data_IF_553235862048
#
_entry.id   IF_553235862048
#
_cell.length_a   1.000
_cell.length_b   1.000
_cell.length_c   1.000
_cell.angle_alpha   90.00
_cell.angle_beta   90.00
_cell.angle_gamma   90.00
#
_symmetry.space_group_name_H-M   'P 1'
#
loop_
_entity.id
_entity.type
_entity.pdbx_description
1 polymer ?
#
# COMPACT_ATOMS: atom_id res chain seq x y z
N UNK A 1 14.38 -45.75 -12.95
CA UNK A 1 13.53 -45.14 -11.42
C UNK A 1 14.40 -43.85 -11.11
N UNK A 2 15.75 -43.66 -10.96
CA UNK A 2 16.08 -42.81 -10.48
C UNK A 2 15.97 -41.48 -10.75
N UNK A 3 15.65 -41.45 -12.41
CA UNK A 3 15.32 -40.08 -13.32
C UNK A 3 13.95 -39.43 -12.90
N UNK A 4 12.62 -40.30 -12.81
CA UNK A 4 11.80 -39.86 -12.03
C UNK A 4 11.67 -39.00 -10.56
N UNK A 5 12.51 -39.96 -10.07
CA UNK A 5 12.77 -39.08 -8.88
C UNK A 5 13.45 -37.98 -8.41
N UNK A 6 14.22 -37.50 -9.51
CA UNK A 6 15.04 -36.49 -9.31
C UNK A 6 14.20 -35.37 -9.93
N UNK A 7 13.62 -35.82 -11.24
CA UNK A 7 13.05 -34.49 -11.69
C UNK A 7 11.12 -34.12 -10.71
N UNK A 8 10.85 -35.61 -10.48
CA UNK A 8 9.77 -35.03 -9.29
C UNK A 8 10.20 -34.26 -8.01
N UNK A 9 11.56 -34.47 -7.53
CA UNK A 9 11.99 -33.93 -6.31
C UNK A 9 12.66 -32.37 -6.68
N UNK A 10 12.46 -32.70 -8.13
CA UNK A 10 12.61 -30.49 -8.57
C UNK A 10 11.47 -29.74 -8.61
N UNK A 11 10.70 -30.80 -9.28
CA UNK A 11 9.18 -30.46 -9.32
C UNK A 11 8.46 -29.70 -8.03
N UNK A 12 8.52 -31.09 -6.95
CA UNK A 12 8.36 -30.59 -5.14
C UNK A 12 8.67 -29.35 -4.85
N UNK A 13 9.97 -29.06 -5.14
CA UNK A 13 10.57 -27.92 -4.85
C UNK A 13 10.67 -26.91 -5.42
N UNK A 14 10.87 -26.71 -6.51
CA UNK A 14 9.95 -25.42 -7.16
C UNK A 14 8.56 -25.23 -6.73
N UNK A 15 7.51 -26.10 -6.73
CA UNK A 15 6.25 -25.96 -6.07
C UNK A 15 6.31 -24.86 -4.86
N UNK A 16 6.76 -25.58 -4.26
CA UNK A 16 7.48 -25.53 -2.36
C UNK A 16 7.99 -24.41 -2.66
N UNK A 17 8.77 -23.55 -3.53
CA UNK A 17 9.48 -22.08 -3.37
C UNK A 17 8.30 -21.57 -3.77
N UNK A 18 7.53 -21.77 -4.86
CA UNK A 18 6.47 -20.67 -5.50
C UNK A 18 5.78 -20.19 -4.38
N UNK A 19 4.90 -21.89 -3.57
CA UNK A 19 3.98 -21.29 -2.52
C UNK A 19 4.63 -20.67 -1.59
N UNK A 20 5.98 -20.77 -1.24
CA UNK A 20 6.46 -20.47 0.07
C UNK A 20 6.75 -18.65 -0.34
N UNK A 21 6.86 -18.21 -1.26
CA UNK A 21 6.79 -17.00 -2.21
C UNK A 21 5.39 -15.85 -2.17
N UNK A 22 4.53 -16.96 -2.70
CA UNK A 22 3.04 -16.60 -2.53
C UNK A 22 2.37 -16.40 -1.43
N UNK A 23 2.75 -17.21 -0.71
CA UNK A 23 2.14 -17.28 1.30
C UNK A 23 2.62 -15.71 1.77
N UNK A 24 3.88 -15.58 1.45
CA UNK A 24 4.54 -14.50 1.94
C UNK A 24 5.48 -15.18 2.65
N UNK A 25 6.13 -16.34 2.93
CA UNK A 25 7.09 -16.64 3.83
C UNK A 25 8.77 -17.11 3.39
N UNK A 26 9.13 -16.73 1.99
CA UNK A 26 10.08 -16.52 1.33
C UNK A 26 10.21 -15.65 0.54
N UNK A 27 10.92 -14.48 1.43
CA UNK A 27 10.42 -13.04 0.55
C UNK A 27 11.96 -12.48 0.62
N UNK A 28 12.19 -11.15 -0.06
CA UNK A 28 13.68 -10.25 0.02
C UNK A 28 14.08 -10.79 -1.36
N UNK A 29 14.85 -10.33 -1.98
CA UNK A 29 15.56 -10.76 -3.57
C UNK A 29 16.92 -11.15 -3.25
N UNK A 30 17.70 -11.20 -2.07
CA UNK A 30 18.97 -11.98 -2.21
C UNK A 30 18.62 -13.22 -1.15
N UNK A 31 17.94 -13.36 -0.16
CA UNK A 31 17.16 -14.85 -0.10
C UNK A 31 16.37 -15.69 -0.65
N UNK A 32 15.52 -15.11 -2.24
CA UNK A 32 15.01 -15.51 -2.65
C UNK A 32 16.11 -16.30 -4.13
N UNK A 33 16.88 -15.44 -4.48
CA UNK A 33 18.26 -15.67 -5.64
C UNK A 33 19.00 -17.15 -4.52
N UNK A 34 19.26 -17.01 -3.20
CA UNK A 34 20.11 -17.80 -2.49
C UNK A 34 19.71 -19.03 -2.80
N UNK A 35 17.88 -19.05 -2.42
CA UNK A 35 17.42 -20.10 -2.89
C UNK A 35 16.95 -21.18 -4.22
N UNK A 36 16.94 -20.17 -4.95
CA UNK A 36 17.32 -20.53 -6.43
C UNK A 36 18.59 -21.44 -6.78
N UNK A 37 19.50 -20.72 -6.47
CA UNK A 37 21.07 -20.85 -6.29
C UNK A 37 20.74 -22.54 -6.24
N UNK A 38 20.60 -22.54 -4.88
CA UNK A 38 20.70 -23.81 -4.16
C UNK A 38 19.65 -24.92 -4.65
N UNK A 39 18.52 -24.52 -5.24
CA UNK A 39 17.49 -25.58 -6.26
C UNK A 39 18.67 -25.78 -7.49
N UNK A 40 19.29 -25.11 -8.06
CA UNK A 40 20.04 -24.97 -9.14
C UNK A 40 21.44 -25.74 -9.19
N UNK A 41 22.01 -25.63 -7.81
CA UNK A 41 23.19 -26.54 -7.43
C UNK A 41 22.36 -27.54 -7.08
N UNK A 42 21.68 -28.41 -6.81
CA UNK A 42 21.25 -29.57 -6.44
C UNK A 42 20.30 -30.26 -7.26
N UNK A 43 20.15 -29.53 -8.74
CA UNK A 43 20.04 -29.89 -9.88
C UNK A 43 20.77 -30.23 -10.80
N UNK A 44 22.30 -29.67 -10.59
CA UNK A 44 22.86 -29.80 -11.20
C UNK A 44 24.24 -30.94 -10.91
N UNK A 45 24.12 -31.18 -9.74
CA UNK A 45 24.58 -32.29 -8.99
C UNK A 45 23.77 -33.68 -9.21
N UNK A 46 22.64 -33.63 -9.13
CA UNK A 46 21.80 -34.65 -9.76
C UNK A 46 22.12 -35.27 -11.07
N UNK A 47 21.93 -34.46 -11.89
CA UNK A 47 22.59 -34.60 -13.73
C UNK A 47 23.34 -35.44 -13.30
N UNK A 48 24.31 -34.74 -12.47
CA UNK A 48 26.39 -35.35 -12.57
C UNK A 48 25.90 -36.48 -11.90
N UNK A 49 25.00 -36.82 -11.08
CA UNK A 49 25.90 -38.25 -10.51
C UNK A 49 24.55 -39.17 -11.08
N UNK A 50 23.53 -38.60 -11.88
CA UNK A 50 22.77 -39.85 -12.81
C UNK A 50 23.46 -40.12 -14.42
N UNK A 51 24.45 -39.05 -14.83
CA UNK A 51 25.07 -39.77 -15.45
C UNK A 51 26.67 -40.22 -15.17
N UNK A 52 26.99 -39.98 -14.10
CA UNK A 52 28.12 -40.89 -13.63
C UNK A 52 27.41 -42.43 -13.15
N UNK A 53 26.46 -42.95 -12.78
CA UNK A 53 25.64 -44.28 -12.53
C UNK A 53 25.36 -44.56 -14.10
N UNK A 54 24.71 -44.16 -14.65
CA UNK A 54 24.28 -45.05 -16.08
C UNK A 54 25.74 -45.17 -17.08
N UNK A 55 26.58 -44.22 -16.61
CA UNK A 55 28.08 -44.81 -17.17
C UNK A 55 28.45 -45.97 -16.69
N UNK A 56 28.19 -46.14 -15.26
CA UNK A 56 29.00 -47.19 -14.76
C UNK A 56 28.10 -48.60 -14.92
N UNK A 57 26.72 -48.37 -14.95
CA UNK A 57 26.06 -49.93 -15.61
C UNK A 57 26.32 -49.95 -16.65
N UNK A 58 26.41 -48.97 -17.73
CA UNK A 58 27.15 -49.64 -19.11
C UNK A 58 28.58 -50.22 -19.20
N UNK A 59 29.10 -49.83 -18.26
CA UNK A 59 30.57 -50.26 -18.32
C UNK A 59 30.44 -51.87 -17.40
N UNK A 60 29.78 -52.71 -16.74
CA UNK A 60 29.61 -54.04 -16.31
C UNK A 60 28.53 -54.73 -17.21
N UNK A 61 28.19 -54.02 -18.00
CA UNK A 61 27.67 -54.82 -19.22
C UNK A 61 28.36 -55.60 -20.48
N UNK A 62 29.45 -54.61 -20.49
CA UNK A 62 30.25 -54.87 -21.80
C UNK A 62 31.40 -55.90 -21.68
N UNK A 63 31.57 -56.93 -20.80
CA UNK A 63 32.39 -58.05 -20.56
C UNK A 63 31.76 -59.66 -21.35
N UNK A 64 30.99 -58.83 -22.46
CA UNK A 64 30.37 -60.24 -23.30
C UNK A 64 30.38 -60.34 -24.71
N UNK A 65 30.72 -59.33 -25.05
CA UNK A 65 30.73 -58.78 -26.68
C UNK A 65 31.83 -57.91 -27.26
N UNK A 66 32.47 -58.28 -27.73
CA UNK A 66 33.87 -57.16 -28.53
C UNK A 66 33.04 -56.34 -29.53
N UNK A 67 32.90 -55.04 -29.40
CA UNK A 67 32.59 -53.58 -30.08
C UNK A 67 33.22 -52.50 -29.46
N UNK A 68 34.01 -52.13 -30.28
CA UNK A 68 34.50 -50.62 -30.78
C UNK A 68 34.22 -49.97 -29.50
N UNK A 69 35.07 -49.17 -28.53
CA UNK A 69 35.25 -48.39 -27.67
C UNK A 69 35.32 -47.17 -28.64
N UNK A 70 34.19 -46.54 -28.87
CA UNK A 70 34.27 -44.93 -28.62
C UNK A 70 34.18 -44.24 -27.69
N UNK A 71 35.43 -44.19 -27.74
CA UNK A 71 36.01 -43.09 -26.59
C UNK A 71 35.32 -41.86 -26.25
N UNK A 72 34.73 -40.93 -25.81
CA UNK A 72 34.05 -39.77 -25.06
C UNK A 72 34.70 -38.50 -26.28
N UNK A 73 34.05 -38.09 -27.08
CA UNK A 73 34.90 -36.89 -28.01
C UNK A 73 34.90 -35.59 -26.90
N UNK A 74 35.62 -35.05 -27.36
CA UNK A 74 36.08 -33.58 -26.77
C UNK A 74 34.49 -33.21 -26.79
N UNK A 75 34.50 -32.98 -27.90
CA UNK A 75 32.61 -31.98 -27.83
C UNK A 75 31.42 -33.00 -27.18
N UNK A 76 31.44 -33.62 -27.06
CA UNK A 76 30.74 -34.14 -26.16
C UNK A 76 30.69 -33.87 -24.47
N UNK A 77 32.16 -33.79 -24.24
CA UNK A 77 32.17 -32.87 -22.60
C UNK A 77 31.86 -31.26 -23.40
N UNK A 78 32.79 -30.85 -24.27
CA UNK A 78 31.59 -29.25 -24.02
C UNK A 78 30.65 -29.15 -24.13
N UNK A 79 29.51 -29.89 -24.74
CA UNK A 79 28.40 -30.07 -24.94
C UNK A 79 27.51 -30.30 -23.76
N UNK A 80 28.25 -31.00 -22.79
CA UNK A 80 27.52 -31.40 -20.96
C UNK A 80 27.93 -30.20 -20.37
N UNK A 81 28.98 -29.42 -20.57
CA UNK A 81 29.82 -28.62 -19.55
C UNK A 81 28.98 -27.39 -20.08
N UNK A 82 28.81 -26.84 -21.68
CA UNK A 82 27.78 -26.37 -21.70
C UNK A 82 25.98 -26.34 -21.62
N UNK A 83 25.95 -27.81 -21.50
CA UNK A 83 24.85 -27.56 -20.88
C UNK A 83 24.45 -27.81 -18.89
N UNK A 84 25.10 -27.97 -18.45
CA UNK A 84 25.73 -27.67 -17.00
C UNK A 84 25.89 -26.35 -16.56
N UNK A 85 25.66 -25.36 -17.20
CA UNK A 85 26.17 -24.26 -17.28
C UNK A 85 24.91 -23.11 -17.58
N UNK A 86 24.33 -24.10 -18.52
CA UNK A 86 23.10 -22.76 -19.11
C UNK A 86 21.85 -23.18 -18.21
N UNK A 87 21.82 -24.68 -17.51
CA UNK A 87 20.64 -25.13 -16.97
C UNK A 87 20.25 -23.74 -15.66
N UNK A 88 21.11 -24.35 -14.65
CA UNK A 88 20.83 -23.33 -13.42
C UNK A 88 20.31 -21.89 -13.94
N UNK A 89 21.14 -21.12 -14.83
CA UNK A 89 20.27 -20.17 -15.62
C UNK A 89 18.89 -19.80 -15.80
N UNK A 90 18.64 -20.81 -16.66
CA UNK A 90 17.08 -21.40 -17.27
C UNK A 90 16.03 -21.42 -16.11
N UNK A 91 16.73 -22.36 -15.00
CA UNK A 91 15.42 -22.14 -13.43
C UNK A 91 15.29 -21.43 -13.01
N UNK A 92 16.46 -20.66 -12.85
CA UNK A 92 16.70 -19.33 -11.86
C UNK A 92 15.91 -18.52 -12.99
N UNK A 93 15.59 -18.03 -14.17
CA UNK A 93 14.54 -17.41 -15.02
C UNK A 93 13.32 -18.01 -15.16
N UNK A 94 13.14 -19.07 -15.01
CA UNK A 94 11.72 -19.96 -15.45
C UNK A 94 10.63 -19.33 -13.89
N UNK A 95 11.73 -19.71 -12.33
CA UNK A 95 11.25 -19.61 -11.55
C UNK A 95 10.53 -18.14 -10.93
N UNK A 96 11.68 -17.05 -11.62
CA UNK A 96 11.47 -16.20 -11.19
C UNK A 96 10.70 -15.20 -12.50
N UNK A 97 10.25 -15.81 -13.35
CA UNK A 97 9.13 -15.60 -14.16
C UNK A 97 7.72 -16.22 -13.74
N UNK A 98 7.66 -17.28 -12.97
CA UNK A 98 6.46 -17.53 -12.16
C UNK A 98 6.26 -17.65 -11.12
N UNK A 99 6.90 -16.97 -10.56
CA UNK A 99 6.83 -16.46 -8.38
C UNK A 99 7.75 -15.56 -8.40
N UNK A 100 8.14 -14.30 -9.17
CA UNK A 100 8.71 -13.36 -8.98
C UNK A 100 8.96 -13.15 -7.50
N UNK A 101 10.20 -12.09 -6.94
CA UNK A 101 10.04 -11.83 -5.31
C UNK A 101 9.10 -11.04 -5.35
N UNK A 102 8.87 -10.15 -6.25
CA UNK A 102 7.66 -9.05 -6.00
C UNK A 102 7.30 -9.25 -7.07
N UNK A 103 5.82 -8.97 -6.91
CA UNK A 103 4.80 -8.97 -8.11
C UNK A 103 5.17 -8.06 -9.10
N UNK A 104 5.13 -8.09 -10.10
CA UNK A 104 5.48 -7.08 -11.27
C UNK A 104 4.38 -6.01 -11.80
N UNK A 105 3.45 -6.27 -10.79
CA UNK A 105 2.88 -5.21 -11.00
C UNK A 105 2.84 -3.51 -10.34
N UNK A 106 4.02 -3.75 -8.95
CA UNK A 106 4.43 -2.70 -8.14
C UNK A 106 5.83 -2.08 -8.60
N UNK A 107 6.10 -2.24 -10.06
CA UNK A 107 7.47 -1.77 -10.88
C UNK A 107 8.56 -1.31 -9.70
N UNK A 108 8.72 -1.99 -8.61
CA UNK A 108 10.15 -1.97 -7.60
C UNK A 108 10.15 -3.27 -6.72
N UNK A 109 11.64 -3.17 -7.00
CA UNK A 109 11.99 -4.56 -6.13
C UNK A 109 11.36 -4.66 -4.09
N UNK A 110 11.08 -5.75 -3.69
CA UNK A 110 10.67 -5.62 -2.38
C UNK A 110 11.72 -5.27 -1.44
N UNK A 111 11.48 -4.21 -0.40
CA UNK A 111 12.84 -3.94 0.54
C UNK A 111 12.92 -5.35 1.33
N UNK A 112 14.31 -4.98 1.75
CA UNK A 112 14.91 -5.85 3.02
C UNK A 112 13.97 -6.75 3.93
N UNK A 113 13.85 -7.73 4.00
CA UNK A 113 13.04 -8.40 5.12
C UNK A 113 11.98 -8.10 4.95
N UNK A 114 11.04 -7.19 4.12
CA UNK A 114 9.45 -7.00 4.05
C UNK A 114 9.04 -7.97 3.21
N UNK A 115 7.99 -8.37 3.52
CA UNK A 115 6.50 -8.89 2.96
C UNK A 115 5.89 -7.82 1.93
N UNK A 116 5.90 -8.45 0.89
CA UNK A 116 4.48 -7.72 -0.04
C UNK A 116 3.78 -8.48 -0.79
N UNK A 117 4.28 -9.78 -0.62
CA UNK A 117 2.43 -11.13 -1.11
C UNK A 117 1.52 -11.18 -0.12
N UNK A 118 0.30 -11.11 -0.35
CA UNK A 118 -0.72 -11.45 0.82
C UNK A 118 -0.87 -9.97 1.79
N UNK A 119 -0.24 -9.03 1.64
CA UNK A 119 -0.11 -8.14 2.54
C UNK A 119 -1.45 -7.06 1.57
N UNK A 120 -2.53 -6.65 2.46
CA UNK A 120 -3.64 -5.34 2.63
C UNK A 120 -3.46 -4.03 1.67
N UNK A 121 -2.31 -3.72 2.06
CA UNK A 121 -1.88 -2.44 1.33
C UNK A 121 -0.32 -2.05 0.94
N UNK A 122 -0.20 -2.22 -0.55
CA UNK A 122 1.61 -2.01 -0.79
C UNK A 122 1.55 -0.90 -0.98
N UNK A 123 2.89 0.10 -1.01
CA UNK A 123 3.48 1.28 -1.05
C UNK A 123 4.93 0.89 -1.56
N UNK A 124 5.02 1.54 -1.70
CA UNK A 124 6.64 2.36 -2.46
C UNK A 124 7.51 3.13 -1.88
N UNK A 125 8.50 3.25 -0.86
CA UNK A 125 9.30 3.89 0.05
C UNK A 125 9.97 5.05 -0.75
N UNK A 126 9.44 6.58 -0.89
CA UNK A 126 10.36 7.69 -1.05
C UNK A 126 11.10 8.67 -0.29
N UNK A 127 11.59 9.63 -0.87
CA UNK A 127 12.64 10.25 -0.65
C UNK A 127 13.93 9.95 -0.37
N UNK A 128 15.18 10.62 0.05
CA UNK A 128 16.02 10.40 -0.37
C UNK A 128 16.95 9.35 1.02
N UNK A 129 16.51 9.14 2.12
CA UNK A 129 17.01 8.69 3.26
C UNK A 129 16.05 7.28 3.22
N UNK A 130 14.99 6.93 2.15
CA UNK A 130 13.99 5.93 2.48
C UNK A 130 13.15 6.16 3.87
N UNK A 131 12.41 5.62 4.05
CA UNK A 131 11.70 5.77 5.29
C UNK A 131 12.10 4.97 6.80
N UNK A 132 12.12 5.58 8.00
CA UNK A 132 12.70 4.96 9.34
C UNK A 132 11.67 4.28 9.65
N UNK A 133 11.70 3.01 10.44
CA UNK A 133 11.06 2.13 10.97
C UNK A 133 10.95 1.85 12.31
N UNK A 134 9.95 2.24 13.08
CA UNK A 134 9.88 2.34 14.68
C UNK A 134 9.06 1.17 15.44
N UNK A 135 9.35 0.86 16.63
CA UNK A 135 8.73 0.11 17.41
C UNK A 135 6.91 0.26 17.71
N UNK A 136 6.67 1.91 17.57
CA UNK A 136 5.05 1.49 17.70
C UNK A 136 5.00 3.17 16.26
N UNK A 137 3.36 3.64 16.98
CA UNK A 137 3.44 4.72 15.15
C UNK A 137 3.71 6.19 16.20
N UNK A 138 4.89 5.90 16.20
CA UNK A 138 5.07 7.96 16.57
C UNK A 138 6.58 8.15 16.24
N UNK A 139 7.40 9.41 16.73
CA UNK A 139 8.75 9.72 16.40
C UNK A 139 8.83 9.49 18.32
N UNK A 140 8.27 9.04 19.13
CA UNK A 140 8.54 9.07 20.22
C UNK A 140 9.18 7.51 20.49
N UNK A 141 8.65 6.59 19.72
CA UNK A 141 9.23 5.33 19.57
C UNK A 141 10.32 5.19 18.98
N UNK A 142 11.37 4.07 19.64
CA UNK A 142 12.62 3.52 19.14
C UNK A 142 13.10 3.54 17.44
N UNK A 143 13.41 4.01 17.35
CA UNK A 143 13.91 3.16 15.69
C UNK A 143 14.49 2.27 15.68
N UNK A 144 13.85 1.03 14.85
CA UNK A 144 14.54 -0.09 14.83
C UNK A 144 15.08 -0.33 13.65
N UNK A 145 14.75 -0.06 12.54
CA UNK A 145 15.32 -0.26 11.22
C UNK A 145 14.66 0.61 10.70
N UNK A 146 15.34 0.42 9.14
CA UNK A 146 15.46 1.45 8.11
C UNK A 146 15.40 0.80 6.44
N UNK A 147 14.10 1.20 5.92
CA UNK A 147 13.86 0.77 4.57
C UNK A 147 14.64 1.75 3.69
N UNK A 148 15.57 1.58 2.63
CA UNK A 148 15.75 1.93 1.47
C UNK A 148 14.65 2.38 0.82
N UNK A 149 15.04 3.59 -0.26
CA UNK A 149 14.01 4.58 -0.96
C UNK A 149 13.94 3.64 -1.99
N UNK A 150 12.65 3.84 -3.17
CA UNK A 150 12.28 3.27 -4.05
C UNK A 150 12.40 1.78 -4.02
N UNK A 151 12.33 1.24 -2.89
CA UNK A 151 11.75 -0.53 -2.73
C UNK A 151 10.55 -0.46 -2.27
N UNK A 152 9.37 -1.98 -2.36
CA UNK A 152 8.14 -1.65 -2.39
C UNK A 152 8.07 -2.61 -0.67
N UNK A 153 6.58 -2.34 -0.08
CA UNK A 153 6.82 -2.67 1.05
C UNK A 153 5.09 -3.07 1.46
N UNK A 154 5.04 -3.87 1.50
CA UNK A 154 3.70 -4.41 2.08
C UNK A 154 3.11 -4.05 3.19
N UNK A 155 2.05 -3.91 3.58
CA UNK A 155 1.84 -3.40 4.69
C UNK A 155 -0.04 -4.06 5.70
N UNK A 156 -0.25 -4.53 7.02
CA UNK A 156 -1.54 -4.71 7.34
C UNK A 156 -2.69 -4.07 7.20
N UNK A 157 -2.28 -2.64 7.99
CA UNK A 157 -2.74 -1.36 8.18
C UNK A 157 -2.14 -0.38 8.68
N UNK A 158 -2.83 0.85 9.48
CA UNK A 158 -2.39 1.71 9.45
C UNK A 158 -2.87 1.96 11.58
N UNK A 159 -1.91 2.44 12.07
CA UNK A 159 -2.19 3.16 12.89
C UNK A 159 -2.26 4.49 13.19
N UNK A 160 -2.95 5.36 14.03
CA UNK A 160 -3.09 6.75 14.05
C UNK A 160 -1.81 7.18 15.31
N UNK A 161 -0.83 8.09 14.76
CA UNK A 161 0.28 8.55 15.44
C UNK A 161 0.95 9.73 15.79
N UNK A 162 2.38 10.03 16.24
CA UNK A 162 2.64 11.61 15.92
C UNK A 162 2.72 12.08 14.46
N UNK A 163 1.91 13.37 14.57
CA UNK A 163 1.97 14.23 13.29
C UNK A 163 3.50 14.28 13.00
N UNK A 164 3.91 13.76 11.85
CA UNK A 164 4.67 14.26 10.34
C UNK A 164 5.16 14.63 9.25
N UNK A 165 5.36 16.21 9.30
CA UNK A 165 5.47 16.96 8.26
C UNK A 165 5.97 16.33 6.61
N UNK A 166 5.02 16.06 5.84
CA UNK A 166 5.11 15.26 4.68
C UNK A 166 5.94 16.53 3.98
N UNK A 167 7.24 15.77 3.85
CA UNK A 167 8.25 16.74 2.45
C UNK A 167 7.98 16.86 0.88
N UNK A 168 6.70 16.39 0.59
CA UNK A 168 5.95 16.18 -0.97
C UNK A 168 5.00 16.99 -0.80
N UNK A 169 4.44 16.75 0.62
CA UNK A 169 3.08 17.77 0.64
C UNK A 169 3.09 19.02 0.38
N UNK A 170 1.93 19.89 -0.31
CA UNK A 170 2.04 21.42 0.07
C UNK A 170 2.46 21.78 0.74
N UNK A 171 2.75 23.01 1.54
CA UNK A 171 3.72 23.51 2.12
C UNK A 171 2.41 23.37 3.87
N UNK A 172 2.68 22.85 4.91
CA UNK A 172 2.31 22.51 6.04
C UNK A 172 1.51 21.39 6.21
N UNK A 173 1.26 20.63 5.46
CA UNK A 173 0.36 19.30 5.82
C UNK A 173 1.08 18.27 6.86
N UNK A 174 0.22 17.61 7.75
CA UNK A 174 0.71 16.45 8.40
C UNK A 174 0.14 15.14 7.98
N UNK A 175 0.68 14.27 7.89
CA UNK A 175 0.63 12.58 7.95
C UNK A 175 1.02 12.27 9.70
N UNK A 176 -0.26 11.52 9.91
CA UNK A 176 -0.50 11.04 11.15
C UNK A 176 -0.64 9.45 11.06
N UNK A 177 -0.55 9.04 9.81
CA UNK A 177 -0.63 7.37 9.59
C UNK A 177 0.38 7.02 9.84
N UNK A 178 0.95 5.47 10.51
CA UNK A 178 1.91 5.23 10.46
C UNK A 178 1.32 3.78 10.39
N UNK A 179 1.95 3.41 9.13
CA UNK A 179 1.58 1.65 8.52
C UNK A 179 2.54 0.60 9.30
N UNK A 180 1.88 0.02 9.77
CA UNK A 180 2.20 -1.36 10.38
C UNK A 180 2.97 -2.36 8.55
N UNK A 181 4.08 -2.25 9.29
CA UNK A 181 4.78 -3.38 8.01
C UNK A 181 4.07 -4.86 8.05
N UNK A 182 3.76 -5.21 7.11
CA UNK A 182 2.93 -6.48 7.13
C UNK A 182 4.09 -7.73 7.64
N UNK A 183 3.75 -8.36 8.41
CA UNK A 183 4.53 -9.70 8.77
C UNK A 183 3.82 -10.66 9.11
N UNK A 184 4.27 -12.04 10.07
CA UNK A 184 3.50 -13.69 10.63
C UNK A 184 3.92 -13.06 12.03
N UNK A 185 2.44 -12.40 12.52
CA UNK A 185 2.64 -12.12 13.97
C UNK A 185 2.79 -14.04 15.26
N UNK A 186 2.19 -14.32 14.40
CA UNK A 186 2.05 -15.77 14.98
C UNK A 186 1.93 -17.51 14.03
N UNK A 187 2.07 -18.54 15.05
CA UNK A 187 2.27 -19.86 14.25
C UNK A 187 3.17 -20.47 13.44
N UNK A 188 3.24 -21.49 13.02
CA UNK A 188 4.62 -21.82 11.80
C UNK A 188 5.36 -21.12 10.70
N UNK A 189 4.39 -19.89 10.32
CA UNK A 189 4.45 -19.28 9.45
C UNK A 189 5.76 -18.04 9.93
N UNK A 190 5.35 -17.55 11.11
CA UNK A 190 6.37 -16.84 11.44
C UNK A 190 7.73 -17.45 11.80
N UNK A 191 7.69 -18.90 12.15
CA UNK A 191 9.16 -19.38 12.13
C UNK A 191 9.72 -19.45 10.66
N UNK A 192 8.94 -20.07 10.17
CA UNK A 192 9.82 -20.05 8.60
C UNK A 192 10.23 -18.87 8.04
N UNK A 193 9.35 -17.72 8.36
CA UNK A 193 9.60 -16.21 7.68
C UNK A 193 10.89 -16.05 8.52
N UNK A 194 11.21 -16.44 9.66
CA UNK A 194 12.19 -15.56 10.20
C UNK A 194 13.51 -16.06 9.91
N UNK A 195 13.13 -17.73 9.83
CA UNK A 195 14.42 -18.53 9.12
C UNK A 195 14.91 -18.08 8.11
N UNK A 196 13.77 -18.03 6.95
CA UNK A 196 13.89 -17.78 5.50
C UNK A 196 14.26 -16.76 4.91
N UNK A 197 13.35 -15.66 5.51
CA UNK A 197 13.65 -14.17 5.03
C UNK A 197 13.84 -13.15 5.92
N UNK A 198 14.50 -13.57 7.21
CA UNK A 198 15.52 -12.76 8.61
C UNK A 198 13.77 -11.80 8.58
N UNK A 199 12.99 -12.35 8.90
CA UNK A 199 11.21 -11.33 9.30
C UNK A 199 11.71 -10.91 10.68
N UNK A 200 11.80 -9.72 11.52
CA UNK A 200 12.12 -9.13 12.46
C UNK A 200 11.51 -9.89 13.26
N UNK A 201 11.49 -9.47 14.77
CA UNK A 201 10.54 -10.06 15.60
C UNK A 201 9.47 -9.12 16.92
N UNK A 202 10.01 -7.75 15.89
CA UNK A 202 9.27 -6.36 16.32
C UNK A 202 8.33 -5.90 15.14
N UNK A 203 7.21 -5.50 16.01
CA UNK A 203 6.68 -4.55 14.63
C UNK A 203 7.09 -3.32 14.75
N UNK A 204 6.86 -3.03 13.12
CA UNK A 204 7.62 -2.09 12.57
C UNK A 204 6.64 -0.95 11.96
N UNK A 205 7.01 0.16 12.45
CA UNK A 205 5.68 1.27 11.91
C UNK A 205 6.68 2.17 11.22
N UNK A 206 6.25 2.71 9.79
CA UNK A 206 6.94 3.37 8.97
C UNK A 206 5.84 4.97 8.85
N UNK A 207 6.37 6.05 8.73
CA UNK A 207 5.65 6.61 7.98
C UNK A 207 4.54 7.07 6.82
N UNK A 208 3.49 7.27 6.75
CA UNK A 208 2.74 7.02 5.42
C UNK A 208 3.44 8.43 4.51
N UNK A 209 3.79 9.59 5.51
CA UNK A 209 4.64 10.46 4.09
C UNK A 209 5.73 10.04 3.50
N UNK A 210 6.21 8.75 3.71
CA UNK A 210 7.37 8.16 3.25
C UNK A 210 7.17 7.03 2.13
N UNK A 211 5.72 7.03 2.08
CA UNK A 211 5.62 6.07 1.07
C UNK A 211 4.06 6.63 0.03
N UNK A 212 4.36 6.11 -1.02
CA UNK A 212 3.89 6.50 -2.46
C UNK A 212 2.63 4.99 -2.38
N UNK A 213 2.00 5.57 -2.35
CA UNK A 213 0.47 4.37 -2.72
C UNK A 213 0.77 3.57 -4.14
N UNK A 214 1.05 2.25 -4.13
CA UNK A 214 0.88 0.97 -5.13
C UNK A 214 -0.49 0.17 -4.82
N UNK A 215 -1.19 0.21 -4.35
CA UNK A 215 -2.83 -0.18 -4.03
C UNK A 215 -3.55 0.68 -3.70
N UNK A 216 -4.98 0.28 -3.76
CA UNK A 216 -5.96 1.57 -3.69
C UNK A 216 -5.54 1.54 -2.12
N UNK A 217 -6.28 3.24 -1.33
CA UNK A 217 -6.09 3.57 -0.35
C UNK A 217 -7.01 2.59 0.57
N UNK A 218 -8.43 2.46 0.05
CA UNK A 218 -9.51 1.34 0.71
C UNK A 218 -8.92 0.05 0.90
N UNK A 219 -7.86 -0.19 0.49
CA UNK A 219 -7.31 -1.78 1.63
C UNK A 219 -6.80 -1.57 3.15
N UNK A 220 -6.13 0.10 2.85
CA UNK A 220 -5.77 0.30 4.09
C UNK A 220 -6.80 0.69 5.17
N UNK A 221 -6.50 -0.08 5.88
CA UNK A 221 -7.51 0.21 7.38
C UNK A 221 -6.78 0.32 8.48
N UNK A 222 -7.93 0.89 10.05
CA UNK A 222 -6.88 0.80 10.97
C UNK A 222 -7.32 -0.54 11.59
N UNK A 223 -6.17 -0.22 12.26
CA UNK A 223 -5.48 -1.79 12.78
C UNK A 223 -6.49 -2.27 14.25
N UNK A 224 -7.23 -1.16 15.09
CA UNK A 224 -7.52 -1.07 16.39
C UNK A 224 -6.53 -0.89 17.30
N UNK A 225 -6.99 -0.68 18.75
CA UNK A 225 -6.36 -0.36 19.64
C UNK A 225 -5.41 -1.32 20.39
N UNK A 226 -5.56 -2.12 19.88
CA UNK A 226 -4.88 -3.50 20.33
C UNK A 226 -3.60 -3.43 19.15
N UNK A 227 -3.58 -3.72 18.60
CA UNK A 227 -3.10 -3.44 17.80
C UNK A 227 -1.49 -2.12 17.26
N UNK A 228 -2.46 -1.01 17.99
CA UNK A 228 -1.82 0.38 18.09
C UNK A 228 -1.20 0.69 19.52
N UNK A 229 -0.73 -0.37 20.00
CA UNK A 229 -0.36 0.34 21.61
C UNK A 229 0.37 1.40 21.56
N UNK A 230 0.19 2.54 22.68
CA UNK A 230 1.16 3.57 22.66
C UNK A 230 0.58 4.53 21.49
N UNK A 231 -0.24 4.31 20.25
CA UNK A 231 -0.50 5.25 19.79
C UNK A 231 -1.24 6.27 20.07
N UNK A 232 -1.72 7.32 19.30
CA UNK A 232 -2.93 7.99 19.78
C UNK A 232 -4.06 7.68 19.36
N UNK A 233 -5.18 8.32 19.84
CA UNK A 233 -6.29 7.93 19.52
C UNK A 233 -6.80 8.47 18.46
N UNK A 234 -7.99 7.25 17.86
CA UNK A 234 -8.17 7.78 16.59
C UNK A 234 -9.00 9.27 16.32
N UNK A 235 -9.21 9.43 15.62
CA UNK A 235 -10.23 11.27 15.22
C UNK A 235 -11.44 10.35 15.86
N UNK A 236 -11.91 11.91 16.75
CA UNK A 236 -13.51 11.97 16.94
C UNK A 236 -14.40 11.95 16.03
N UNK A 237 -15.48 11.91 16.05
CA UNK A 237 -16.55 12.34 15.70
C UNK A 237 -16.89 14.71 15.15
N UNK A 238 -16.64 14.64 14.06
CA UNK A 238 -17.28 16.11 13.79
C UNK A 238 -18.51 16.38 14.67
N UNK A 239 -18.35 17.61 15.23
CA UNK A 239 -19.86 18.54 15.42
C UNK A 239 -19.47 19.69 14.03
N UNK A 240 -20.43 20.07 13.56
CA UNK A 240 -20.36 20.80 12.51
C UNK A 240 -21.76 22.09 12.70
N UNK A 241 -21.74 23.42 13.01
CA UNK A 241 -22.43 24.27 12.68
C UNK A 241 -22.39 25.25 12.07
N UNK A 242 -23.16 26.28 11.77
CA UNK A 242 -22.76 27.30 10.74
C UNK A 242 -23.32 28.66 10.74
N UNK A 243 -22.78 29.86 10.24
CA UNK A 243 -23.87 30.95 10.41
C UNK A 243 -23.30 31.41 8.67
N UNK A 244 -24.19 32.92 8.69
CA UNK A 244 -24.29 33.39 7.48
C UNK A 244 -22.75 34.62 8.06
N UNK A 245 -22.01 34.41 6.82
CA UNK A 245 -20.26 35.26 6.81
C UNK A 245 -20.24 36.09 5.76
N UNK A 246 -20.46 37.55 5.74
CA UNK A 246 -19.67 37.95 4.63
C UNK A 246 -19.36 37.67 3.06
N UNK A 247 -20.67 37.19 2.57
CA UNK A 247 -21.25 36.90 0.92
C UNK A 247 -20.67 35.35 1.04
N UNK A 248 -20.78 34.75 2.50
CA UNK A 248 -20.56 32.90 2.30
C UNK A 248 -20.93 32.67 3.72
N UNK A 249 -20.73 31.01 4.31
CA UNK A 249 -20.82 30.80 5.00
C UNK A 249 -19.54 30.18 5.45
N UNK A 250 -19.78 30.33 7.08
CA UNK A 250 -18.39 29.93 8.08
C UNK A 250 -18.77 29.02 8.29
N UNK A 251 -18.53 27.60 8.66
CA UNK A 251 -18.50 26.33 9.57
C UNK A 251 -17.61 26.74 10.87
N UNK A 252 -17.96 26.53 11.96
CA UNK A 252 -17.10 25.70 12.83
C UNK A 252 -17.39 24.69 13.72
N UNK A 253 -16.75 23.80 13.60
CA UNK A 253 -16.51 22.66 13.69
C UNK A 253 -15.32 22.15 14.71
N UNK A 254 -16.41 21.23 15.73
CA UNK A 254 -15.87 20.62 16.97
C UNK A 254 -15.10 19.36 17.09
N UNK A 255 -13.77 18.99 17.42
CA UNK A 255 -13.58 17.09 16.83
C UNK A 255 -12.74 17.09 18.28
N UNK A 256 -12.59 15.72 18.55
CA UNK A 256 -11.04 15.19 19.64
C UNK A 256 -10.02 14.37 18.77
N UNK A 257 -9.07 14.43 19.29
CA UNK A 257 -8.04 13.64 18.59
C UNK A 257 -7.84 14.13 17.33
N UNK A 258 -7.80 15.04 16.40
CA UNK A 258 -7.64 15.65 15.06
C UNK A 258 -6.64 16.60 15.28
N UNK A 259 -6.11 16.47 14.06
CA UNK A 259 -4.49 17.53 13.96
C UNK A 259 -5.42 18.51 13.34
N UNK A 260 -6.45 18.25 12.05
CA UNK A 260 -6.98 18.82 10.91
C UNK A 260 -8.54 18.43 10.67
N UNK A 261 -8.98 19.37 10.04
CA UNK A 261 -10.46 19.43 9.52
C UNK A 261 -10.29 20.09 8.34
N UNK A 262 -11.06 19.15 7.25
CA UNK A 262 -11.18 19.69 6.04
C UNK A 262 -13.05 19.61 6.12
N UNK A 263 -13.01 20.69 4.92
CA UNK A 263 -14.42 20.66 4.55
C UNK A 263 -14.30 20.86 2.50
N UNK A 264 -15.63 19.86 2.42
CA UNK A 264 -16.41 19.77 1.08
C UNK A 264 -17.40 19.81 0.32
N UNK A 265 -18.02 20.58 -0.13
CA UNK A 265 -19.26 20.81 -0.41
C UNK A 265 -19.45 19.84 -2.36
N UNK A 266 -20.76 19.57 -2.22
CA UNK A 266 -21.23 19.06 -3.29
C UNK A 266 -22.42 19.81 -3.86
N UNK A 267 -22.44 20.24 -5.23
CA UNK A 267 -23.33 20.96 -5.88
C UNK A 267 -23.85 19.58 -6.77
N UNK A 268 -25.32 19.56 -6.98
CA UNK A 268 -25.87 18.99 -7.80
C UNK A 268 -25.34 18.80 -9.59
N UNK A 269 -24.98 17.98 -10.15
CA UNK A 269 -24.47 18.14 -11.60
C UNK A 269 -25.34 18.64 -12.98
N UNK A 270 -26.74 18.48 -12.19
CA UNK A 270 -27.76 19.01 -13.38
C UNK A 270 -28.23 20.79 -13.07
N UNK A 271 -27.09 21.72 -11.97
CA UNK A 271 -27.28 22.74 -11.71
C UNK A 271 -26.28 23.41 -12.03
N UNK A 272 -24.76 22.82 -12.42
CA UNK A 272 -23.54 23.34 -12.40
C UNK A 272 -23.35 23.35 -14.24
N UNK A 273 -23.30 24.83 -14.44
CA UNK A 273 -22.67 25.18 -15.83
C UNK A 273 -21.43 25.33 -16.05
N UNK A 274 -20.31 24.68 -15.54
CA UNK A 274 -18.52 24.29 -15.55
C UNK A 274 -17.98 24.13 -14.18
N UNK A 275 -16.99 23.55 -14.12
CA UNK A 275 -16.43 23.12 -12.89
C UNK A 275 -16.61 22.46 -12.24
N UNK A 276 -16.33 21.69 -10.89
CA UNK A 276 -16.69 20.49 -10.30
C UNK A 276 -17.84 20.27 -9.70
N UNK A 277 -18.49 19.48 -9.72
CA UNK A 277 -19.55 18.58 -8.59
C UNK A 277 -19.66 19.23 -7.14
N UNK A 278 -17.94 18.57 -6.86
CA UNK A 278 -17.65 18.12 -5.70
C UNK A 278 -15.74 18.73 -5.49
N UNK A 279 -16.16 19.65 -4.54
CA UNK A 279 -14.94 20.48 -4.03
C UNK A 279 -14.45 20.71 -2.72
N UNK A 280 -13.57 20.36 -2.33
CA UNK A 280 -12.75 21.20 -1.29
C UNK A 280 -13.50 22.62 -1.12
N UNK A 281 -13.67 23.48 -0.17
CA UNK A 281 -14.24 24.73 0.58
C UNK A 281 -12.48 25.22 1.10
N UNK A 282 -11.73 24.22 2.12
CA UNK A 282 -10.65 24.47 2.63
C UNK A 282 -10.53 23.13 3.84
N UNK A 283 -9.11 23.52 4.38
CA UNK A 283 -8.78 22.57 5.41
C UNK A 283 -7.97 23.97 6.42
N UNK A 284 -7.93 23.34 7.75
CA UNK A 284 -7.25 23.99 8.69
C UNK A 284 -6.96 23.13 9.42
N UNK A 285 -5.74 23.28 10.51
CA UNK A 285 -5.44 22.75 11.73
C UNK A 285 -6.39 22.94 12.77
N UNK A 286 -6.83 21.92 13.32
CA UNK A 286 -7.63 22.16 14.92
C UNK A 286 -6.44 22.86 15.72
N UNK A 287 -7.26 23.70 16.51
CA UNK A 287 -7.05 24.51 17.64
C UNK A 287 -6.68 23.22 19.09
N UNK A 288 -5.89 24.09 20.08
CA UNK A 288 -5.48 22.94 21.27
C UNK A 288 -6.85 22.61 21.88
N UNK A 289 -8.08 23.75 21.79
CA UNK A 289 -9.39 22.87 22.37
C UNK A 289 -10.43 22.08 21.34
N UNK A 290 -9.73 21.72 20.20
CA UNK A 290 -10.83 20.88 19.32
C UNK A 290 -11.33 21.59 18.40
N UNK A 291 -11.34 22.97 18.55
CA UNK A 291 -11.83 23.98 17.46
C UNK A 291 -11.45 24.00 15.84
N UNK A 292 -12.42 24.01 15.00
CA UNK A 292 -11.76 25.08 13.93
C UNK A 292 -12.57 26.04 13.14
N UNK A 293 -12.52 27.06 12.39
CA UNK A 293 -13.48 27.85 11.60
C UNK A 293 -13.05 27.85 9.93
N UNK A 294 -13.97 27.50 9.37
CA UNK A 294 -13.29 27.28 7.82
C UNK A 294 -14.78 28.04 7.08
N UNK A 295 -14.46 29.04 6.22
CA UNK A 295 -15.14 30.02 5.23
C UNK A 295 -15.78 29.57 4.12
N UNK A 296 -16.98 29.18 3.69
CA UNK A 296 -17.06 28.93 2.36
C UNK A 296 -17.48 30.15 1.67
N UNK A 297 -16.59 30.73 0.78
CA UNK A 297 -17.02 31.95 -0.29
C UNK A 297 -17.86 31.46 -1.13
N UNK A 298 -19.28 31.43 -1.07
CA UNK A 298 -20.26 31.29 -1.94
C UNK A 298 -20.16 32.24 -3.58
N UNK A 299 -19.58 33.37 -3.55
CA UNK A 299 -19.47 34.07 -4.17
C UNK A 299 -18.35 33.74 -5.44
N UNK A 300 -17.47 32.76 -5.19
CA UNK A 300 -16.43 31.82 -6.11
C UNK A 300 -17.91 30.59 -6.89
N UNK A 301 -19.07 30.32 -6.25
CA UNK A 301 -19.79 29.35 -6.71
C UNK A 301 -20.93 29.71 -7.16
N UNK A 302 -21.30 31.06 -7.15
CA UNK A 302 -22.29 31.54 -7.50
C UNK A 302 -22.32 31.60 -9.69
N UNK A 303 -21.40 32.18 -10.26
CA UNK A 303 -20.95 32.04 -11.50
C UNK A 303 -20.90 30.73 -12.02
N UNK A 304 -20.48 29.98 -11.25
CA UNK A 304 -20.75 28.25 -11.64
C UNK A 304 -21.88 27.61 -11.74
N UNK A 305 -22.97 28.07 -11.53
CA UNK A 305 -24.24 27.73 -11.44
C UNK A 305 -25.01 27.90 -12.59
N UNK A 306 -25.80 26.94 -12.83
CA UNK A 306 -26.96 27.71 -14.21
C UNK A 306 -27.69 29.16 -13.99
N UNK A 307 -27.66 29.72 -14.93
CA UNK A 307 -28.30 31.26 -14.44
C UNK A 307 -29.82 31.00 -14.68
N UNK A 308 -30.58 32.06 -14.12
CA UNK A 308 -31.99 31.88 -14.03
C UNK A 308 -32.42 30.90 -14.24
N UNK A 309 -32.51 30.55 -12.29
CA UNK A 309 -33.20 28.81 -11.90
C UNK A 309 -34.59 29.34 -11.34
N UNK A 310 -35.16 28.50 -11.64
CA UNK A 310 -36.67 28.85 -10.64
C UNK A 310 -36.91 27.92 -9.51
N UNK A 311 -35.67 27.25 -9.16
CA UNK A 311 -35.54 26.49 -7.88
C UNK A 311 -34.37 26.76 -7.39
N UNK A 312 -34.56 26.95 -5.77
CA UNK A 312 -32.98 26.90 -5.15
C UNK A 312 -32.07 25.67 -5.31
N UNK A 313 -30.73 25.89 -5.71
CA UNK A 313 -30.37 24.27 -5.42
C UNK A 313 -29.41 24.22 -4.22
N UNK A 314 -30.01 22.38 -4.23
CA UNK A 314 -29.33 21.80 -2.83
C UNK A 314 -27.65 21.88 -2.92
N UNK A 315 -27.25 22.51 -1.73
CA UNK A 315 -25.83 21.99 -1.46
C UNK A 315 -25.83 21.16 -0.42
N UNK A 316 -24.44 20.28 -0.32
CA UNK A 316 -24.35 19.31 0.59
C UNK A 316 -22.99 19.64 1.20
N UNK A 317 -22.70 19.98 2.16
CA UNK A 317 -21.24 20.48 2.98
C UNK A 317 -21.12 19.02 4.12
N UNK A 318 -19.88 18.74 3.71
CA UNK A 318 -19.09 17.78 4.34
C UNK A 318 -18.09 18.35 5.49
N UNK A 319 -17.81 18.15 6.77
CA UNK A 319 -16.89 18.13 7.30
C UNK A 319 -16.19 16.85 7.62
N UNK A 320 -14.66 16.73 7.60
CA UNK A 320 -14.58 14.88 7.71
C UNK A 320 -12.86 15.64 8.95
N UNK A 321 -12.73 14.88 9.81
CA UNK A 321 -10.97 14.78 10.02
C UNK A 321 -9.72 14.23 8.94
N UNK A 322 -9.03 14.95 8.94
CA UNK A 322 -7.66 14.88 7.76
C UNK A 322 -6.30 14.13 8.57
N UNK A 323 -6.45 13.01 8.31
CA UNK A 323 -5.07 12.01 8.46
C UNK A 323 -3.86 12.40 8.31
N UNK A 324 -3.84 12.98 6.89
CA UNK A 324 -3.23 12.96 5.75
C UNK A 324 -3.72 14.01 4.28
N UNK A 325 -2.72 14.03 3.61
CA UNK A 325 -3.07 15.52 2.45
C UNK A 325 -4.10 14.71 1.81
N UNK A 326 -4.32 13.09 1.45
CA UNK A 326 -5.64 12.32 0.46
C UNK A 326 -6.12 11.75 1.81
N UNK A 327 -5.91 11.22 3.10
CA UNK A 327 -6.40 10.55 3.80
C UNK A 327 -7.57 10.93 5.32
N UNK A 328 -8.70 10.84 4.44
CA UNK A 328 -9.63 11.00 6.08
C UNK A 328 -10.15 9.90 6.81
N UNK A 329 -10.51 10.19 8.11
CA UNK A 329 -10.82 9.42 8.80
C UNK A 329 -12.09 8.84 8.49
N UNK A 330 -12.59 7.77 9.06
CA UNK A 330 -14.04 6.78 8.31
C UNK A 330 -15.10 7.73 8.04
N UNK A 331 -16.17 7.42 7.64
CA UNK A 331 -16.83 8.39 7.20
C UNK A 331 -17.88 8.39 8.29
N UNK A 332 -18.13 7.71 9.31
CA UNK A 332 -18.89 8.23 10.89
C UNK A 332 -18.18 9.06 11.80
N UNK A 333 -16.89 9.37 11.37
CA UNK A 333 -16.56 10.57 11.81
C UNK A 333 -16.72 11.98 11.26
N UNK A 334 -17.89 12.24 10.12
CA UNK A 334 -17.78 13.01 9.37
C UNK A 334 -19.62 13.78 9.86
N UNK A 335 -19.88 15.20 9.87
CA UNK A 335 -20.45 16.00 9.87
C UNK A 335 -21.34 16.82 8.22
N UNK A 336 -22.38 15.91 8.21
CA UNK A 336 -23.27 17.02 7.23
C UNK A 336 -24.15 18.25 7.31
N UNK A 337 -23.95 19.25 6.58
CA UNK A 337 -25.12 19.91 6.52
C UNK A 337 -25.27 20.74 4.92
N UNK A 338 -26.87 20.59 4.85
CA UNK A 338 -27.24 20.60 3.62
C UNK A 338 -27.59 22.30 3.69
N UNK A 339 -27.45 23.00 2.34
CA UNK A 339 -27.93 24.44 1.96
C UNK A 339 -28.91 24.40 0.86
N UNK A 340 -29.55 25.55 0.77
CA UNK A 340 -30.35 25.94 -0.71
C UNK A 340 -30.05 27.52 -0.93
N UNK A 341 -29.04 27.48 -2.47
CA UNK A 341 -28.88 28.34 -2.79
C UNK A 341 -30.04 28.98 -3.68
N UNK A 342 -30.66 29.78 -3.59
CA UNK A 342 -31.84 30.94 -4.36
C UNK A 342 -30.91 30.96 -5.40
N UNK A 343 -32.66 31.89 -6.19
CA UNK A 343 -31.91 32.51 -7.78
C UNK A 343 -31.37 33.92 -7.51
N UNK A 344 -31.38 34.26 -6.16
CA UNK A 344 -30.75 35.99 -5.97
C UNK A 344 -29.32 35.70 -5.30
N UNK A 345 -28.89 34.24 -5.01
CA UNK A 345 -27.94 34.01 -4.11
C UNK A 345 -27.97 33.44 -2.72
N UNK A 346 -28.81 34.09 -1.82
CA UNK A 346 -28.96 34.18 -0.44
C UNK A 346 -28.77 32.24 -0.35
N UNK A 347 -28.25 32.15 0.78
CA UNK A 347 -27.73 30.79 1.48
C UNK A 347 -28.81 30.27 2.70
N UNK A 348 -29.69 29.49 2.49
CA UNK A 348 -30.29 28.81 3.71
C UNK A 348 -29.83 27.54 4.37
N UNK A 349 -29.72 27.44 5.41
CA UNK A 349 -29.64 25.90 5.89
C UNK A 349 -31.34 25.48 5.37
N UNK A 350 -30.87 23.93 5.06
CA UNK A 350 -32.21 23.22 4.47
C UNK A 350 -32.54 22.38 5.97
N UNK A 351 -33.45 22.82 7.00
CA UNK A 351 -33.74 21.75 8.39
C UNK A 351 -34.18 20.79 7.43
N UNK A 352 -34.27 19.41 8.15
CA UNK A 352 -34.68 18.42 7.61
C UNK A 352 -34.60 17.26 6.42
N UNK A 353 -33.20 18.06 5.65
CA UNK A 353 -32.71 17.47 4.24
C UNK A 353 -32.33 16.07 4.65
N UNK A 354 -32.88 15.18 3.57
CA UNK A 354 -32.51 13.90 3.35
C UNK A 354 -31.15 13.77 3.76
N UNK A 355 -30.87 12.40 4.56
CA UNK A 355 -29.40 12.28 4.45
C UNK A 355 -28.78 11.60 3.11
N UNK A 356 -27.57 12.77 3.41
CA UNK A 356 -26.76 12.47 1.46
C UNK A 356 -26.24 10.34 1.53
N UNK A 357 -26.35 10.29 0.37
CA UNK A 357 -25.88 8.74 0.35
C UNK A 357 -24.78 8.66 0.65
N UNK A 358 -23.97 7.70 1.15
CA UNK A 358 -22.80 6.84 1.49
C UNK A 358 -21.83 7.35 0.44
N UNK A 359 -22.07 6.77 -0.71
CA UNK A 359 -21.21 7.08 -1.94
C UNK A 359 -20.84 8.27 -2.18
N UNK A 360 -22.28 9.27 -1.93
CA UNK A 360 -21.88 10.60 -2.27
C UNK A 360 -20.91 11.30 -0.88
N UNK A 361 -21.04 10.92 0.00
CA UNK A 361 -20.44 11.36 1.76
C UNK A 361 -19.11 11.06 1.21
N UNK A 362 -18.75 9.59 1.41
CA UNK A 362 -17.57 8.87 0.27
C UNK A 362 -16.63 9.95 -0.24
N UNK A 363 -17.11 10.45 -1.33
CA UNK A 363 -16.39 11.02 -2.12
C UNK A 363 -16.37 12.55 -1.58
N UNK A 364 -17.70 13.40 -0.75
CA UNK A 364 -17.08 14.17 -0.40
C UNK A 364 -15.90 14.02 1.01
N UNK A 365 -16.10 13.26 1.83
CA UNK A 365 -14.85 13.20 2.63
C UNK A 365 -13.44 13.22 2.50
N UNK A 366 -13.30 12.05 1.21
CA UNK A 366 -12.03 12.31 0.37
C UNK A 366 -11.43 13.52 -0.19
N UNK A 367 -12.63 14.47 -0.64
CA UNK A 367 -12.76 15.77 -1.33
C UNK A 367 -12.18 16.75 0.06
N UNK A 368 -12.80 16.25 1.15
CA UNK A 368 -12.55 17.65 2.21
C UNK A 368 -11.03 17.36 2.78
N UNK A 369 -10.43 16.32 2.65
CA UNK A 369 -8.91 16.21 2.46
C UNK A 369 -8.01 16.16 1.29
N UNK A 370 -8.43 16.13 0.13
CA UNK A 370 -7.45 16.20 -1.01
C UNK A 370 -7.12 17.99 -1.09
N UNK A 371 -6.19 17.89 -1.16
CA UNK A 371 -5.14 19.01 -1.39
C UNK A 371 -4.25 19.55 -2.60
N UNK A 372 -4.48 18.16 -3.65
CA UNK A 372 -3.80 18.56 -4.85
C UNK A 372 -4.75 19.65 -5.68
N UNK A 373 -6.60 19.35 -5.54
CA UNK A 373 -7.63 20.20 -5.98
C UNK A 373 -7.29 21.36 -5.58
N UNK A 374 -6.65 21.88 -4.64
CA UNK A 374 -7.38 23.21 -4.09
C UNK A 374 -6.20 24.61 -5.04
N UNK A 375 -5.30 24.32 -5.93
CA UNK A 375 -4.57 24.98 -6.37
C UNK A 375 -4.98 25.07 -7.91
N UNK A 376 -5.65 24.24 -8.53
CA UNK A 376 -6.28 25.10 -9.66
C UNK A 376 -6.87 25.83 -10.13
N UNK A 377 -7.45 26.57 -8.90
CA UNK A 377 -9.11 27.62 -8.78
C UNK A 377 -8.10 29.08 -9.22
#
# INVERSE_FOLDING_TARGET
>A
MCLGLIASALVLLAVARAWLVREGLLYGTDRILGTDVLISALLVLGLVLMRYFVRRDKSKGKDKGGGSGETPTWTDWFGFAATLLGLPALVVSLLTLVAPATPNAYGARACAAAQVYSANYVGLTVGPLGNYARSGPGVAFSQTDRFDSGCTLGFEGYCVGDAIKDPVAPKGWTETRWLLVARHDEGWGRTVARVLSDEPEHKRFVSLSYVAPKSPEQNLKYLGDEACEGGRARPGPVVMTSQPAGGGVEFTMETTHTERVGVAIALPDNAIRGGSAIRQVGSKETEANGTVSITWNTQSTLPQLTPKRSEPVRVVALAAPCLGPVGSADVESTATVTYAIAADGAVTVVPDAPAASDDLRDKLRRAACDTERSGAL
#
